data_IF_951346985832
#
_entry.id   IF_951346985832
#
_cell.length_a   1.000
_cell.length_b   1.000
_cell.length_c   1.000
_cell.angle_alpha   90.00
_cell.angle_beta   90.00
_cell.angle_gamma   90.00
#
_symmetry.space_group_name_H-M   'P 1'
#
loop_
_entity.id
_entity.type
_entity.pdbx_description
1 polymer ?
#
# COMPACT_ATOMS: atom_id res chain seq x y z
N UNK A 1 -19.52 18.21 18.11
CA UNK A 1 -18.30 17.03 17.59
C UNK A 1 -16.92 18.05 16.67
N UNK A 2 -16.16 17.81 17.65
CA UNK A 2 -14.99 18.07 16.39
C UNK A 2 -14.79 17.04 15.37
N UNK A 3 -15.44 17.43 14.26
CA UNK A 3 -15.25 15.78 12.84
C UNK A 3 -14.23 15.91 12.28
N UNK A 4 -14.21 14.74 11.89
CA UNK A 4 -13.01 14.17 11.17
C UNK A 4 -12.01 15.53 10.32
N UNK A 5 -10.56 15.82 10.17
CA UNK A 5 -9.92 16.38 9.69
C UNK A 5 -8.92 15.51 8.81
N UNK A 6 -9.64 15.77 7.77
CA UNK A 6 -8.82 15.49 6.22
C UNK A 6 -7.11 15.64 6.24
N UNK A 7 -6.27 15.23 6.36
CA UNK A 7 -4.81 16.17 6.28
C UNK A 7 -4.44 15.13 4.80
N UNK A 8 -3.63 16.51 3.88
CA UNK A 8 -3.10 16.08 2.85
C UNK A 8 -1.78 16.42 3.09
N UNK A 9 -1.26 15.30 2.47
CA UNK A 9 0.72 15.03 2.35
C UNK A 9 1.37 15.07 4.10
N UNK A 10 2.11 14.47 4.07
CA UNK A 10 3.05 13.85 4.99
C UNK A 10 2.39 14.07 6.65
N UNK A 11 2.55 12.37 7.09
CA UNK A 11 2.48 12.28 8.63
C UNK A 11 3.52 12.75 9.23
N UNK A 12 3.22 13.65 10.26
CA UNK A 12 4.07 14.29 11.23
C UNK A 12 3.84 13.48 12.30
N UNK A 13 4.68 12.54 12.87
CA UNK A 13 4.65 12.19 14.43
C UNK A 13 5.44 13.36 15.04
N UNK A 14 5.02 13.91 16.05
CA UNK A 14 5.21 14.84 17.34
C UNK A 14 5.80 13.89 18.16
N UNK A 15 6.72 14.05 18.82
CA UNK A 15 7.31 13.28 19.80
C UNK A 15 6.95 14.50 20.60
N UNK A 16 6.21 14.91 21.59
CA UNK A 16 6.67 16.04 22.58
C UNK A 16 7.25 15.49 24.13
N UNK A 17 8.43 15.84 24.58
CA UNK A 17 8.74 15.67 25.63
C UNK A 17 8.15 16.28 26.55
N UNK A 18 7.43 16.08 27.24
CA UNK A 18 5.87 16.15 28.49
C UNK A 18 5.11 15.53 28.30
N UNK A 19 4.48 14.90 29.40
CA UNK A 19 3.55 14.06 30.21
C UNK A 19 2.31 14.75 29.30
N UNK A 20 1.67 14.71 28.06
CA UNK A 20 0.25 14.40 27.81
C UNK A 20 -0.14 13.39 26.28
N UNK A 21 -0.65 12.27 26.63
CA UNK A 21 -0.60 11.22 26.18
C UNK A 21 -1.27 11.62 25.31
N UNK A 22 -1.69 12.88 24.30
CA UNK A 22 -2.55 12.85 23.32
C UNK A 22 -2.77 11.39 22.25
N UNK A 23 -3.86 10.69 22.74
CA UNK A 23 -4.31 9.25 22.47
C UNK A 23 -4.87 10.00 20.75
N UNK A 24 -4.48 9.83 20.28
CA UNK A 24 -4.84 9.93 18.41
C UNK A 24 -4.72 8.63 18.09
N UNK A 25 -5.89 8.26 17.36
CA UNK A 25 -5.61 6.93 16.28
C UNK A 25 -5.75 7.32 14.72
N UNK A 26 -5.30 6.71 14.44
CA UNK A 26 -4.43 6.28 12.73
C UNK A 26 -5.13 4.86 12.36
N UNK A 27 -6.01 4.71 11.18
CA UNK A 27 -5.73 3.33 10.96
C UNK A 27 -6.80 2.31 11.77
N UNK A 28 -7.30 3.14 12.49
CA UNK A 28 -8.49 2.52 13.23
C UNK A 28 -9.12 1.99 12.01
N UNK A 29 -9.69 2.43 11.09
CA UNK A 29 -10.33 1.21 10.10
C UNK A 29 -9.90 1.49 8.80
N UNK A 30 -9.97 0.22 7.63
CA UNK A 30 -9.46 0.40 6.26
C UNK A 30 -9.44 1.87 5.64
N UNK A 31 -10.82 2.47 5.89
CA UNK A 31 -11.20 3.86 5.43
C UNK A 31 -10.79 4.85 5.94
N UNK A 32 -10.30 5.06 7.19
CA UNK A 32 -9.14 5.76 7.78
C UNK A 32 -7.98 5.97 6.79
N UNK A 33 -7.30 5.41 6.27
CA UNK A 33 -6.39 4.92 5.42
C UNK A 33 -6.42 5.29 4.12
N UNK A 34 -6.42 6.30 3.18
CA UNK A 34 -6.50 5.77 1.88
C UNK A 34 -5.18 6.35 0.89
N UNK A 35 -4.72 5.37 0.11
CA UNK A 35 -3.10 5.42 -0.65
C UNK A 35 -3.39 5.25 -1.66
N UNK A 36 -3.42 6.44 -2.92
CA UNK A 36 -3.62 6.47 -4.49
C UNK A 36 -2.06 6.64 -4.56
N UNK A 37 -1.67 5.60 -5.47
CA UNK A 37 -0.56 5.91 -6.61
C UNK A 37 -0.35 6.71 -7.25
N UNK A 38 0.65 7.74 -7.30
CA UNK A 38 0.70 8.88 -8.46
C UNK A 38 2.16 8.26 -8.95
N UNK A 39 1.88 7.96 -10.72
CA UNK A 39 2.85 7.82 -11.59
C UNK A 39 2.40 8.33 -13.06
N UNK A 40 3.32 7.93 -14.40
CA UNK A 40 2.38 8.79 -15.26
C UNK A 40 3.04 7.46 -16.41
N UNK A 41 2.41 6.83 -16.43
CA UNK A 41 2.45 5.57 -17.57
C UNK A 41 1.88 5.74 -18.74
N UNK A 42 2.54 5.50 -19.89
CA UNK A 42 2.84 5.76 -21.65
C UNK A 42 1.65 4.48 -21.57
N UNK A 43 0.68 5.21 -21.88
CA UNK A 43 -0.62 4.13 -22.38
C UNK A 43 -0.97 4.48 -23.96
N UNK A 44 -1.12 2.99 -24.37
CA UNK A 44 -1.12 2.50 -25.93
C UNK A 44 -2.65 2.16 -26.36
N UNK A 45 -3.25 2.06 -27.42
CA UNK A 45 -4.64 1.52 -27.56
C UNK A 45 -4.46 -0.08 -28.04
N UNK A 46 -3.23 -0.49 -27.98
CA UNK A 46 -2.36 -1.51 -28.43
C UNK A 46 -1.31 -2.37 -27.49
N UNK A 47 -1.03 -3.20 -26.78
CA UNK A 47 0.22 -3.62 -26.41
C UNK A 47 0.55 -5.08 -25.92
N UNK A 48 1.30 -5.38 -25.35
CA UNK A 48 1.58 -6.47 -24.93
C UNK A 48 0.68 -7.20 -23.63
N UNK A 49 1.27 -5.55 -22.50
CA UNK A 49 0.56 -5.79 -21.62
C UNK A 49 -0.92 -5.39 -21.15
N UNK A 50 -1.92 -5.53 -20.85
CA UNK A 50 -2.97 -4.94 -20.31
C UNK A 50 -2.41 -3.91 -19.04
N UNK A 51 -2.99 -3.41 -19.09
CA UNK A 51 -2.90 -2.28 -17.73
C UNK A 51 -4.68 -1.41 -16.77
N UNK A 52 -4.41 -1.45 -16.05
CA UNK A 52 -5.33 -1.70 -14.84
C UNK A 52 -5.52 -0.90 -13.64
N UNK A 53 -6.20 0.07 -13.17
CA UNK A 53 -6.41 0.50 -12.20
C UNK A 53 -7.18 -0.34 -11.02
N UNK A 54 -5.90 -0.71 -9.82
CA UNK A 54 -6.64 -1.78 -8.91
C UNK A 54 -7.04 -0.65 -7.55
N UNK A 55 -7.90 -1.01 -7.12
CA UNK A 55 -8.51 -0.86 -5.78
C UNK A 55 -8.62 -1.29 -4.71
N UNK A 56 -8.45 -1.93 -3.30
CA UNK A 56 -8.37 -2.62 -2.80
C UNK A 56 -8.40 -2.17 -1.56
N UNK A 57 -9.20 -2.84 -0.51
CA UNK A 57 -9.53 -2.76 0.73
C UNK A 57 -9.18 -4.32 1.71
N UNK A 58 -8.13 -4.07 2.93
CA UNK A 58 -8.21 -4.80 3.65
C UNK A 58 -6.92 -6.24 3.14
N UNK A 59 -6.31 -5.79 1.95
CA UNK A 59 -5.52 -7.11 1.31
C UNK A 59 -4.01 -6.42 0.98
N UNK A 60 -3.04 -6.80 1.39
CA UNK A 60 -1.98 -7.12 0.83
C UNK A 60 -1.90 -6.88 -1.04
N UNK A 61 -1.12 -6.10 -1.47
CA UNK A 61 -1.08 -6.53 -3.11
C UNK A 61 -0.84 -7.60 -3.60
N UNK A 62 -0.20 -8.36 -2.74
CA UNK A 62 0.18 -9.56 -3.58
C UNK A 62 -1.12 -10.54 -3.65
N UNK A 63 -1.63 -10.77 -2.36
CA UNK A 63 -3.31 -10.88 -1.81
C UNK A 63 -4.22 -10.87 -3.18
N UNK A 64 -4.15 -9.80 -3.26
CA UNK A 64 -5.66 -9.07 -4.39
C UNK A 64 -4.84 -9.67 -5.72
N UNK A 65 -4.08 -9.67 -5.96
CA UNK A 65 -3.76 -10.35 -7.04
C UNK A 65 -3.64 -11.80 -7.53
N UNK A 66 -3.12 -12.11 -6.54
CA UNK A 66 -3.67 -13.73 -6.32
C UNK A 66 -5.12 -13.76 -6.60
N UNK A 67 -6.07 -13.60 -5.84
CA UNK A 67 -7.33 -13.39 -6.03
C UNK A 67 -7.74 -13.21 -7.19
N UNK A 68 -7.47 -12.12 -8.09
CA UNK A 68 -7.54 -11.51 -9.18
C UNK A 68 -7.14 -12.62 -10.01
N UNK A 69 -6.24 -13.43 -10.25
CA UNK A 69 -5.52 -14.31 -10.77
C UNK A 69 -6.18 -15.61 -10.80
N UNK A 70 -6.74 -16.18 -9.79
CA UNK A 70 -7.51 -17.21 -9.43
C UNK A 70 -8.62 -16.99 -10.59
N UNK A 71 -9.47 -15.65 -10.40
CA UNK A 71 -10.92 -15.67 -10.93
C UNK A 71 -10.57 -15.53 -12.33
N UNK A 72 -9.48 -14.87 -12.62
CA UNK A 72 -9.31 -14.62 -14.25
C UNK A 72 -8.28 -16.36 -14.87
N UNK A 73 -7.83 -16.77 -13.98
CA UNK A 73 -7.50 -18.19 -14.51
C UNK A 73 -5.68 -17.56 -15.04
N UNK A 74 -5.17 -16.43 -14.41
CA UNK A 74 -3.61 -15.91 -14.84
C UNK A 74 -2.89 -16.24 -13.46
N UNK A 75 -1.18 -16.88 -13.69
CA UNK A 75 -0.75 -16.50 -12.73
C UNK A 75 -0.06 -15.44 -12.34
N UNK A 76 0.39 -15.52 -11.21
CA UNK A 76 0.69 -14.42 -10.30
C UNK A 76 1.95 -13.58 -10.78
N UNK A 77 3.00 -14.83 -11.66
CA UNK A 77 4.25 -14.13 -12.10
C UNK A 77 3.42 -13.45 -13.62
N UNK A 78 2.55 -12.98 -13.94
CA UNK A 78 2.38 -12.62 -15.07
C UNK A 78 1.87 -11.06 -14.66
N UNK A 79 1.29 -10.51 -13.72
CA UNK A 79 1.69 -9.14 -13.20
C UNK A 79 2.60 -8.54 -12.95
N UNK A 80 2.57 -6.98 -12.46
CA UNK A 80 3.67 -6.32 -12.89
C UNK A 80 2.76 -4.83 -11.90
N UNK A 81 3.24 -4.67 -11.04
CA UNK A 81 3.21 -3.44 -9.97
C UNK A 81 4.55 -2.64 -9.59
N UNK A 82 4.24 -1.56 -9.12
CA UNK A 82 4.88 -0.56 -8.84
C UNK A 82 5.74 -0.58 -7.53
N UNK A 83 4.74 -1.49 -6.73
CA UNK A 83 5.18 -1.30 -4.95
C UNK A 83 4.19 -1.56 -4.27
N UNK A 84 4.74 -2.57 -2.89
CA UNK A 84 3.51 -2.83 -2.38
C UNK A 84 2.76 -1.56 -1.60
N UNK A 85 1.39 -2.22 -0.87
CA UNK A 85 0.62 -0.56 -0.79
C UNK A 85 0.05 -1.79 0.57
N UNK A 86 -0.06 -0.72 1.36
CA UNK A 86 -0.45 -1.33 2.77
C UNK A 86 -1.70 -2.63 2.93
N UNK A 87 -2.05 -3.04 3.66
CA UNK A 87 -3.22 -4.13 4.09
C UNK A 87 -4.51 -3.10 5.00
N UNK A 88 -4.06 -2.61 5.81
CA UNK A 88 -5.08 -1.97 6.87
C UNK A 88 -5.35 -0.70 5.78
N UNK A 89 -6.15 -0.67 4.52
CA UNK A 89 -5.99 0.95 4.01
C UNK A 89 -6.74 0.33 2.81
N UNK A 90 -7.29 1.65 2.49
CA UNK A 90 -8.40 1.10 0.91
C UNK A 90 -7.10 2.18 -0.30
N UNK A 91 -6.25 0.90 -0.85
CA UNK A 91 -5.30 1.45 -1.98
C UNK A 91 -5.53 1.39 -3.42
N UNK A 92 -5.40 2.54 -4.36
CA UNK A 92 -5.29 2.51 -5.28
C UNK A 92 -3.99 2.34 -6.24
N UNK A 93 -3.93 1.59 -7.06
CA UNK A 93 -2.33 1.46 -7.67
C UNK A 93 -2.70 0.61 -8.84
N UNK A 94 -1.83 1.24 -10.33
CA UNK A 94 -1.92 0.93 -11.35
C UNK A 94 -0.86 -0.63 -11.10
N UNK A 95 -1.49 -1.52 -12.42
CA UNK A 95 -1.12 -2.96 -12.65
C UNK A 95 -0.97 -3.43 -13.71
N UNK A 96 -0.10 -4.28 -14.44
CA UNK A 96 0.08 -4.60 -15.86
C UNK A 96 -0.38 -5.87 -15.42
N UNK A 97 -1.18 -6.42 -16.34
CA UNK A 97 -0.81 -7.81 -16.21
C UNK A 97 -0.81 -8.46 -18.31
N UNK A 98 0.33 -9.74 -18.09
CA UNK A 98 0.52 -10.43 -19.67
C UNK A 98 -0.74 -11.13 -20.28
N UNK A 99 -1.42 -11.17 -21.09
CA UNK A 99 -1.70 -12.11 -21.68
C UNK A 99 -3.54 -12.02 -21.05
N UNK A 100 -3.80 -11.18 -20.77
CA UNK A 100 -5.20 -10.79 -20.56
C UNK A 100 -6.04 -10.12 -21.09
N UNK A 101 -7.09 -10.63 -21.69
CA UNK A 101 -8.46 -9.48 -22.67
C UNK A 101 -8.83 -8.45 -21.47
N UNK A 102 -9.48 -7.28 -22.32
CA UNK A 102 -9.85 -6.15 -21.51
C UNK A 102 -11.41 -7.28 -20.88
N UNK A 103 -12.33 -8.51 -21.40
CA UNK A 103 -13.31 -8.67 -21.76
C UNK A 103 -13.03 -10.09 -20.32
N UNK A 104 -11.80 -10.52 -20.44
CA UNK A 104 -11.76 -11.36 -19.00
C UNK A 104 -11.10 -10.32 -18.22
N UNK A 105 -10.39 -9.22 -17.30
CA UNK A 105 -10.64 -8.85 -16.88
C UNK A 105 -12.01 -7.97 -16.47
N UNK A 106 -12.68 -7.89 -16.96
CA UNK A 106 -14.46 -7.39 -16.64
C UNK A 106 -15.41 -8.05 -16.26
N UNK A 107 -14.81 -9.84 -16.55
CA UNK A 107 -15.88 -10.92 -16.22
C UNK A 107 -16.03 -11.51 -14.90
N UNK A 108 -15.31 -10.37 -14.01
CA UNK A 108 -15.06 -11.02 -12.21
C UNK A 108 -15.64 -10.31 -11.22
N UNK A 109 -16.35 -10.34 -10.11
CA UNK A 109 -16.53 -9.53 -9.13
C UNK A 109 -15.86 -10.29 -7.84
N UNK A 110 -14.89 -9.28 -7.43
CA UNK A 110 -14.17 -9.69 -5.95
C UNK A 110 -14.82 -9.03 -4.71
N UNK A 111 -14.86 -9.25 -3.43
CA UNK A 111 -15.55 -8.47 -2.92
C UNK A 111 -14.41 -7.28 -2.19
N UNK A 112 -14.43 -6.35 -1.74
CA UNK A 112 -12.75 -5.71 -1.18
C UNK A 112 -11.83 -5.05 -2.47
N UNK A 113 -12.28 -5.65 -3.88
CA UNK A 113 -11.21 -5.58 -5.11
C UNK A 113 -12.29 -5.05 -6.37
N UNK A 114 -11.59 -4.53 -6.36
CA UNK A 114 -12.06 -3.85 -7.46
C UNK A 114 -11.00 -3.04 -9.03
N UNK A 115 -11.42 -3.95 -10.24
CA UNK A 115 -10.15 -2.98 -11.46
C UNK A 115 -11.15 -2.32 -12.66
N UNK A 116 -10.49 -1.29 -12.71
CA UNK A 116 -10.32 -0.47 -14.21
C UNK A 116 -9.59 -0.92 -15.16
N UNK A 117 -10.31 -1.22 -16.34
CA UNK A 117 -9.31 -0.85 -17.52
C UNK A 117 -8.85 0.59 -17.53
N UNK A 118 -7.23 0.59 -17.54
CA UNK A 118 -6.53 1.77 -18.06
C UNK A 118 -6.32 2.05 -19.76
N UNK A 119 -5.34 1.21 -20.37
CA UNK A 119 -4.87 0.76 -21.75
C UNK A 119 -4.25 -0.04 -21.60
N UNK A 120 -3.24 -0.48 -22.67
CA UNK A 120 -2.39 -0.87 -23.21
C UNK A 120 -0.84 -0.35 -22.79
N UNK A 121 0.24 -1.42 -22.62
CA UNK A 121 1.64 -0.91 -22.76
C UNK A 121 2.69 -2.04 -23.34
N UNK A 122 3.91 -1.58 -23.83
CA UNK A 122 5.06 -2.19 -24.46
C UNK A 122 5.64 -3.24 -23.00
N UNK A 123 5.82 -2.27 -21.88
CA UNK A 123 6.51 -3.37 -21.06
C UNK A 123 5.83 -3.16 -20.05
N UNK A 124 5.96 -4.39 -18.83
CA UNK A 124 5.40 -4.83 -17.44
C UNK A 124 5.68 -3.49 -16.59
N UNK A 125 4.93 -2.89 -15.82
CA UNK A 125 5.14 -2.41 -14.68
C UNK A 125 6.52 -3.10 -13.69
N UNK A 126 7.55 -2.29 -13.21
CA UNK A 126 8.10 -3.00 -12.46
C UNK A 126 8.30 -2.17 -10.80
N UNK A 127 9.01 -2.55 -10.38
CA UNK A 127 9.28 -2.24 -8.75
C UNK A 127 10.11 -0.61 -9.15
N UNK A 128 9.48 0.57 -8.59
CA UNK A 128 10.14 1.72 -8.59
C UNK A 128 9.25 2.61 -9.48
N UNK A 129 8.41 1.82 -10.53
CA UNK A 129 7.94 3.10 -11.60
C UNK A 129 6.98 3.40 -11.18
N UNK A 130 7.31 4.37 -9.50
CA UNK A 130 5.69 5.42 -9.30
C UNK A 130 6.59 6.77 -9.18
N UNK A 131 6.08 7.61 -9.01
CA UNK A 131 6.69 9.00 -9.19
C UNK A 131 6.46 9.58 -7.32
N UNK A 132 5.60 8.52 -6.77
CA UNK A 132 4.92 8.93 -5.19
C UNK A 132 3.66 8.48 -4.55
N UNK A 133 3.65 8.57 -3.56
CA UNK A 133 1.54 8.29 -3.15
C UNK A 133 1.08 9.43 -2.75
N UNK A 134 0.05 9.36 -3.02
CA UNK A 134 -1.15 10.45 -2.51
C UNK A 134 -1.93 9.84 -1.24
N UNK A 135 -1.79 10.33 0.06
CA UNK A 135 -2.53 10.08 1.37
C UNK A 135 -3.43 10.59 1.44
N UNK A 136 -4.35 10.07 2.21
CA UNK A 136 -5.63 10.93 2.88
C UNK A 136 -6.16 10.39 4.11
N UNK A 137 -5.79 10.62 5.48
CA UNK A 137 -5.59 9.92 6.31
C UNK A 137 -6.89 10.85 7.59
N UNK A 138 -7.64 9.83 8.09
CA UNK A 138 -8.69 10.29 8.90
C UNK A 138 -8.26 10.10 10.60
N UNK A 139 -7.91 11.33 11.41
CA UNK A 139 -6.71 11.33 12.38
C UNK A 139 -8.28 11.26 13.19
N UNK A 140 -8.24 10.07 14.11
CA UNK A 140 -9.04 10.25 15.32
C UNK A 140 -8.84 10.26 16.64
N UNK A 141 -10.33 10.66 17.66
CA UNK A 141 -9.95 10.85 18.82
C UNK A 141 -8.61 12.61 19.28
N UNK A 142 -9.00 13.22 18.32
CA UNK A 142 -8.33 14.49 18.50
C UNK A 142 -8.90 15.37 19.43
N UNK A 143 -8.28 15.71 20.74
CA UNK A 143 -9.22 16.38 21.57
C UNK A 143 -8.32 17.79 21.60
N UNK A 144 -7.67 18.26 21.18
CA UNK A 144 -7.06 19.72 20.49
C UNK A 144 -7.29 19.90 18.82
N UNK A 145 -6.98 21.04 18.88
CA UNK A 145 -6.91 21.60 17.33
C UNK A 145 -5.39 21.49 17.29
N UNK A 146 -5.36 20.72 16.06
CA UNK A 146 -3.54 20.60 15.25
C UNK A 146 -3.02 21.93 15.07
N UNK A 147 -2.58 22.61 15.23
CA UNK A 147 -1.56 23.66 15.04
C UNK A 147 -0.88 23.80 13.68
N UNK A 148 -1.15 24.19 12.15
CA UNK A 148 -0.53 24.41 11.01
C UNK A 148 0.68 24.57 11.11
N UNK A 149 1.29 23.64 10.12
CA UNK A 149 2.81 23.26 10.67
C UNK A 149 3.10 23.93 8.99
N UNK A 150 3.91 24.72 8.92
CA UNK A 150 4.08 25.24 7.51
C UNK A 150 5.40 24.37 6.82
N UNK A 151 6.52 23.79 7.58
CA UNK A 151 8.30 23.17 7.37
C UNK A 151 8.17 22.07 8.37
N UNK A 152 8.23 20.79 8.29
CA UNK A 152 8.58 20.09 8.93
C UNK A 152 10.21 19.63 8.41
N UNK A 153 10.93 18.88 9.50
CA UNK A 153 11.91 18.43 9.52
C UNK A 153 11.51 17.01 8.98
N UNK A 154 12.78 16.91 7.42
CA UNK A 154 12.15 15.56 7.08
C UNK A 154 13.45 14.72 7.62
N UNK A 155 12.25 13.31 8.48
CA UNK A 155 13.52 12.06 8.94
C UNK A 155 12.12 11.16 8.99
N UNK A 156 12.94 10.12 8.83
CA UNK A 156 11.90 8.73 9.10
C UNK A 156 11.93 8.45 10.49
N UNK A 157 10.73 8.10 10.94
CA UNK A 157 10.17 7.29 12.15
C UNK A 157 10.99 6.03 12.22
N UNK A 158 10.36 4.81 12.91
CA UNK A 158 10.45 3.87 13.31
C UNK A 158 9.94 3.09 12.08
N UNK A 159 11.09 2.01 11.67
CA UNK A 159 10.98 1.36 10.55
C UNK A 159 9.89 0.17 11.15
N UNK A 160 9.13 -0.23 10.24
CA UNK A 160 7.42 -1.07 10.26
C UNK A 160 8.18 -2.44 10.19
N UNK A 161 9.17 -2.62 10.34
CA UNK A 161 10.30 -4.07 10.67
C UNK A 161 9.56 -5.00 11.73
N UNK A 162 9.63 -6.47 11.77
CA UNK A 162 8.60 -6.76 13.08
C UNK A 162 10.37 -6.69 14.17
N UNK A 163 10.13 -6.61 14.96
CA UNK A 163 10.98 -6.48 16.31
C UNK A 163 11.68 -6.96 16.25
N UNK A 164 11.51 -8.22 16.08
CA UNK A 164 12.63 -9.15 16.42
C UNK A 164 13.70 -9.41 14.62
N UNK A 165 13.75 -8.92 13.88
CA UNK A 165 14.10 -8.58 12.45
C UNK A 165 16.07 -8.72 13.07
N UNK A 166 16.32 -8.18 14.31
CA UNK A 166 17.61 -7.90 14.02
C UNK A 166 18.19 -8.96 14.50
N UNK A 167 17.47 -9.91 16.05
CA UNK A 167 17.91 -10.61 16.82
C UNK A 167 17.68 -12.13 15.55
N UNK A 168 16.50 -12.04 14.97
CA UNK A 168 16.72 -13.26 13.43
C UNK A 168 17.80 -12.89 12.93
N UNK A 169 18.48 -11.91 12.55
CA UNK A 169 19.68 -11.37 11.73
C UNK A 169 20.58 -12.40 12.36
N UNK A 170 20.86 -11.88 13.43
CA UNK A 170 22.11 -12.12 14.01
C UNK A 170 21.88 -13.67 14.46
N UNK A 171 21.04 -14.44 14.39
CA UNK A 171 21.15 -16.01 14.51
C UNK A 171 21.21 -16.16 13.36
N UNK A 172 20.61 -15.48 12.00
CA UNK A 172 21.17 -16.66 10.89
C UNK A 172 22.23 -16.33 10.56
N UNK A 173 23.28 -15.60 11.01
CA UNK A 173 24.76 -15.07 10.77
C UNK A 173 25.66 -16.18 11.83
N UNK A 174 25.10 -16.60 13.44
CA UNK A 174 25.21 -17.74 14.00
C UNK A 174 25.31 -19.03 13.43
N UNK A 175 24.32 -18.80 12.41
CA UNK A 175 23.91 -20.55 11.89
C UNK A 175 23.03 -21.25 12.57
N UNK A 176 22.69 -20.43 13.94
CA UNK A 176 21.57 -21.32 14.67
C UNK A 176 20.48 -21.01 14.24
N UNK A 177 20.00 -21.37 12.94
CA UNK A 177 18.39 -21.63 12.23
C UNK A 177 17.38 -21.91 12.93
N UNK A 178 17.59 -23.10 14.30
CA UNK A 178 16.14 -23.04 15.00
C UNK A 178 16.20 -22.29 16.14
N UNK A 179 16.81 -21.32 16.31
CA UNK A 179 16.67 -19.94 17.68
C UNK A 179 15.97 -19.00 15.94
N UNK A 180 16.32 -18.83 14.80
CA UNK A 180 15.97 -17.82 14.29
C UNK A 180 14.74 -18.17 13.95
N UNK A 181 14.23 -19.56 13.87
CA UNK A 181 12.94 -19.66 13.31
C UNK A 181 11.87 -19.64 14.51
N UNK A 182 12.53 -19.93 15.93
CA UNK A 182 11.54 -19.81 17.08
C UNK A 182 11.73 -18.03 17.26
N UNK A 183 12.14 -17.25 16.40
CA UNK A 183 11.64 -15.53 16.86
C UNK A 183 10.95 -15.37 15.99
N UNK A 184 10.87 -16.09 14.82
CA UNK A 184 9.74 -15.26 13.47
C UNK A 184 7.98 -15.90 13.65
N UNK A 185 8.21 -16.87 14.40
CA UNK A 185 6.97 -17.86 14.95
C UNK A 185 6.23 -16.79 16.39
#
# INVERSE_FOLDING_TARGET
GLEDLKVFKSIMFLKCEGFFYVMYKIKEQPDDFLVEEEGNLEMDDSGKYLYFLMTKKNYTTLRALEAIGDAIGIGLKRFGFAGSKDKNAITKQMVSVRGCSKERLDSFTLQDISVEFAGFGKEPISLGDLEGNRFDIIVRNITQKPKKVDKIKNYFGEQRFSRNNAEIGRMIVKRDFKKAVELVL
#
